data_IF_178161979986
#
_entry.id   IF_178161979986
#
_cell.length_a   1.000
_cell.length_b   1.000
_cell.length_c   1.000
_cell.angle_alpha   90.00
_cell.angle_beta   90.00
_cell.angle_gamma   90.00
#
_symmetry.space_group_name_H-M   'P 1'
#
loop_
_entity.id
_entity.type
_entity.pdbx_description
1 polymer ?
#
# COMPACT_ATOMS: atom_id res chain seq x y z
N UNK A 1 -2.29 13.30 20.34
CA UNK A 1 -2.21 12.19 20.39
C UNK A 1 -0.95 11.72 19.20
N UNK A 2 -0.87 10.68 18.18
CA UNK A 2 -0.56 10.64 17.07
C UNK A 2 -0.63 11.41 15.93
N UNK A 3 -0.37 11.96 14.99
CA UNK A 3 -1.12 12.65 13.85
C UNK A 3 -1.17 11.94 12.84
N UNK A 4 -0.42 10.56 12.94
CA UNK A 4 -0.91 9.24 11.44
C UNK A 4 -1.07 8.28 12.42
N UNK A 5 -1.45 7.21 11.37
CA UNK A 5 -1.18 5.73 11.71
C UNK A 5 -0.29 4.81 10.01
N UNK A 6 -0.12 4.01 10.44
CA UNK A 6 0.51 3.34 9.42
C UNK A 6 -0.26 1.72 9.47
N UNK A 7 -1.32 1.62 8.49
CA UNK A 7 -1.54 -0.16 8.31
C UNK A 7 -0.44 -0.81 7.88
N UNK A 8 -0.71 -1.97 8.33
CA UNK A 8 0.26 -3.29 7.89
C UNK A 8 -0.69 -3.85 6.92
N UNK A 9 0.15 -3.92 5.82
CA UNK A 9 -0.56 -4.42 4.59
C UNK A 9 0.23 -5.95 4.28
N UNK A 10 0.85 -6.28 5.45
CA UNK A 10 1.23 -7.54 5.13
C UNK A 10 0.32 -8.94 4.71
N UNK A 11 -0.71 -8.92 5.34
CA UNK A 11 -2.07 -9.71 4.90
C UNK A 11 -2.63 -9.67 3.53
N UNK A 12 -2.49 -8.48 3.55
CA UNK A 12 -2.86 -8.14 1.82
C UNK A 12 -2.28 -8.36 0.49
N UNK A 13 -0.81 -8.33 1.25
CA UNK A 13 0.84 -8.58 0.46
C UNK A 13 0.93 -10.16 -0.10
N UNK A 14 0.36 -10.46 1.06
CA UNK A 14 0.60 -12.24 0.96
C UNK A 14 -0.13 -13.07 0.41
N UNK A 15 -1.62 -12.40 -0.29
CA UNK A 15 -2.56 -13.17 -0.67
C UNK A 15 -2.29 -13.06 -2.43
N UNK A 16 -1.13 -13.54 -3.51
CA UNK A 16 -1.32 -13.04 -4.45
C UNK A 16 -1.98 -14.25 -5.42
N UNK A 17 -2.04 -15.17 -4.57
CA UNK A 17 -2.39 -16.47 -5.55
C UNK A 17 -4.17 -16.42 -5.19
N UNK A 18 -4.66 -15.77 -3.81
CA UNK A 18 -6.23 -15.69 -3.41
C UNK A 18 -6.77 -14.64 -3.77
N UNK A 19 -7.43 -14.32 -4.77
CA UNK A 19 -7.72 -12.89 -4.71
C UNK A 19 -9.17 -12.86 -4.02
N UNK A 20 -10.13 -13.79 -3.44
CA UNK A 20 -10.78 -13.29 -2.80
C UNK A 20 -10.43 -12.61 -1.45
N UNK A 21 -9.63 -13.84 -0.88
CA UNK A 21 -8.62 -13.19 0.46
C UNK A 21 -7.90 -12.33 0.35
N UNK A 22 -7.23 -11.54 -0.90
CA UNK A 22 -6.69 -10.78 -1.06
C UNK A 22 -7.70 -9.52 -1.25
N UNK A 23 -8.91 -9.75 -1.41
CA UNK A 23 -9.96 -8.38 -1.35
C UNK A 23 -10.85 -8.55 -0.57
N UNK A 24 -11.03 -9.53 0.58
CA UNK A 24 -11.10 -9.21 2.01
C UNK A 24 -10.23 -8.53 2.83
N UNK A 25 -9.14 -8.85 3.03
CA UNK A 25 -7.93 -7.76 3.26
C UNK A 25 -8.15 -6.02 3.23
N UNK A 26 -8.18 -5.42 1.74
CA UNK A 26 -7.93 -4.82 0.76
C UNK A 26 -9.32 -3.83 1.67
N UNK A 27 -10.32 -4.77 1.67
CA UNK A 27 -12.22 -3.99 2.34
C UNK A 27 -11.50 -4.04 3.75
N UNK A 28 -10.98 -4.50 4.44
CA UNK A 28 -10.62 -4.58 5.91
C UNK A 28 -9.79 -3.40 6.28
N UNK A 29 -8.90 -3.20 5.54
CA UNK A 29 -8.09 -1.93 5.58
C UNK A 29 -8.62 -0.50 4.87
N UNK A 30 -9.68 -0.59 4.04
CA UNK A 30 -10.27 0.25 3.55
C UNK A 30 -10.93 1.20 4.79
N UNK A 31 -11.42 0.41 5.17
CA UNK A 31 -12.61 0.41 6.66
C UNK A 31 -11.82 0.60 7.92
N UNK A 32 -10.93 0.38 7.89
CA UNK A 32 -9.91 1.07 9.19
C UNK A 32 -9.31 2.40 8.17
N UNK A 33 -9.16 2.81 7.60
CA UNK A 33 -8.46 3.71 6.29
C UNK A 33 -9.51 5.06 6.78
N UNK A 34 -10.99 4.26 6.66
CA UNK A 34 -12.25 5.43 6.95
C UNK A 34 -12.20 5.85 8.40
N UNK A 35 -12.32 5.47 9.28
CA UNK A 35 -12.15 5.26 10.27
C UNK A 35 -11.05 6.44 11.00
N UNK A 36 -10.24 6.20 10.64
CA UNK A 36 -8.68 6.64 11.17
C UNK A 36 -8.96 8.18 10.71
N UNK A 37 -9.37 8.28 9.14
CA UNK A 37 -9.62 9.28 8.92
C UNK A 37 -10.83 10.40 9.40
N UNK A 38 -11.99 9.45 9.79
CA UNK A 38 -13.06 10.03 10.81
C UNK A 38 -12.35 10.64 11.57
N UNK A 39 -11.68 9.91 12.66
CA UNK A 39 -11.03 10.82 13.70
C UNK A 39 -9.91 11.53 13.77
N UNK A 40 -9.88 12.29 12.75
CA UNK A 40 -8.71 13.16 12.04
C UNK A 40 -7.31 12.63 12.17
N UNK A 41 -7.25 11.56 11.77
CA UNK A 41 -5.53 10.71 11.30
C UNK A 41 -5.25 10.78 10.48
N UNK A 42 -4.11 11.04 9.58
CA UNK A 42 -4.00 10.77 8.49
C UNK A 42 -3.22 9.66 8.03
N UNK A 43 -3.40 8.61 7.28
CA UNK A 43 -3.36 7.70 6.97
C UNK A 43 -2.13 7.07 5.98
N UNK A 44 -1.09 6.50 6.90
CA UNK A 44 -0.15 5.53 5.89
C UNK A 44 -0.29 4.45 5.00
N UNK A 45 0.54 3.55 4.68
CA UNK A 45 0.43 2.11 4.44
C UNK A 45 1.63 2.05 3.92
N UNK A 46 2.22 0.45 3.61
CA UNK A 46 3.52 -0.42 4.01
C UNK A 46 2.94 -1.71 3.85
N UNK A 47 4.55 -2.60 4.22
CA UNK A 47 4.61 -4.13 4.16
C UNK A 47 4.28 -4.96 3.22
N UNK A 48 4.91 -5.38 2.72
CA UNK A 48 4.84 -6.42 1.29
C UNK A 48 3.87 -5.68 0.11
N UNK A 49 4.06 -4.37 -0.03
CA UNK A 49 3.75 -3.65 -1.15
C UNK A 49 4.45 -3.98 -2.57
N UNK A 50 3.97 -4.01 -3.35
CA UNK A 50 4.69 -4.43 -4.26
C UNK A 50 3.73 -3.58 -5.90
N UNK A 51 4.51 -3.18 -6.75
CA UNK A 51 4.31 -2.54 -8.13
C UNK A 51 2.39 -3.17 -8.55
N UNK A 52 2.54 -4.17 -8.51
CA UNK A 52 0.89 -5.03 -9.05
C UNK A 52 -0.52 -4.64 -7.73
N UNK A 53 0.06 -4.33 -6.51
CA UNK A 53 -0.84 -4.71 -5.97
C UNK A 53 -1.08 -3.19 -4.94
N UNK A 54 -0.18 -2.15 -5.13
CA UNK A 54 -0.36 -1.08 -4.57
C UNK A 54 -1.22 0.08 -5.64
N UNK A 55 -2.32 -0.20 -7.04
CA UNK A 55 -2.62 0.63 -7.29
C UNK A 55 -4.20 0.16 -6.78
N UNK A 56 -4.40 -1.01 -6.20
CA UNK A 56 -5.84 -1.53 -5.71
C UNK A 56 -5.95 -1.03 -4.51
N UNK A 57 -4.87 -0.84 -3.75
CA UNK A 57 -4.49 -0.16 -2.44
C UNK A 57 -4.79 1.50 -2.29
N UNK A 58 -4.19 1.96 -3.20
CA UNK A 58 -4.32 3.65 -3.80
C UNK A 58 -5.96 3.55 -4.08
N UNK A 59 -6.34 3.04 -4.84
CA UNK A 59 -7.84 3.12 -5.13
C UNK A 59 -9.16 3.06 -4.02
N UNK A 60 -8.70 2.00 -3.35
CA UNK A 60 -9.74 1.78 -2.13
C UNK A 60 -9.14 2.69 -0.67
N UNK A 61 -7.75 3.75 -0.81
CA UNK A 61 -8.14 4.69 0.20
C UNK A 61 -7.26 5.63 -0.82
N UNK A 62 -8.11 6.63 -1.51
CA UNK A 62 -7.45 7.72 -1.92
C UNK A 62 -7.01 8.70 -1.44
N UNK A 63 -6.89 8.55 0.21
CA UNK A 63 -6.67 9.57 1.29
C UNK A 63 -5.10 9.15 1.17
N UNK A 64 -4.44 8.12 0.83
CA UNK A 64 -3.69 7.35 1.41
C UNK A 64 -1.95 8.99 1.46
N UNK A 65 -2.02 9.26 2.74
CA UNK A 65 -0.73 10.09 2.96
C UNK A 65 0.77 9.93 2.13
N UNK A 66 1.03 8.73 2.51
CA UNK A 66 2.36 7.97 2.09
C UNK A 66 2.07 6.51 1.99
N UNK A 67 3.21 5.95 1.34
CA UNK A 67 3.40 4.53 1.66
C UNK A 67 5.24 4.66 2.03
N UNK A 68 5.50 3.30 2.56
CA UNK A 68 6.29 2.89 3.40
C UNK A 68 7.14 1.53 2.34
N UNK A 69 7.70 1.71 1.77
CA UNK A 69 8.14 0.40 0.67
C UNK A 69 9.61 -0.05 0.96
N UNK A 70 9.97 -1.21 1.35
CA UNK A 70 11.33 -1.67 1.62
C UNK A 70 11.69 -2.84 0.70
N UNK A 71 11.54 -3.96 0.98
CA UNK A 71 11.86 -5.26 0.53
C UNK A 71 11.39 -5.36 -1.15
N UNK A 72 10.02 -5.48 -1.75
CA UNK A 72 9.73 -4.94 -2.87
C UNK A 72 10.29 -4.01 -3.87
N UNK A 73 10.56 -3.03 -3.43
CA UNK A 73 11.54 -2.29 -3.72
C UNK A 73 12.88 -2.26 -3.89
N UNK A 74 13.20 -3.20 -3.55
CA UNK A 74 14.72 -3.26 -3.67
C UNK A 74 14.82 -4.46 -4.15
N UNK A 75 14.38 -5.30 -4.09
CA UNK A 75 13.38 -6.81 -4.72
C UNK A 75 13.65 -6.11 -6.70
N UNK A 76 12.60 -5.10 -7.18
CA UNK A 76 12.10 -4.82 -7.97
C UNK A 76 13.47 -3.89 -9.15
N UNK A 77 14.20 -3.57 -8.04
CA UNK A 77 15.30 -2.78 -8.32
C UNK A 77 16.95 -3.52 -8.82
N UNK A 78 16.97 -4.86 -8.46
CA UNK A 78 17.17 -5.23 -8.69
C UNK A 78 17.52 -6.32 -10.39
N UNK A 79 16.33 -5.87 -10.81
CA UNK A 79 15.61 -6.30 -12.34
C UNK A 79 15.74 -5.07 -13.14
N UNK A 80 15.20 -3.69 -12.42
CA UNK A 80 14.77 -2.80 -13.40
C UNK A 80 15.73 -1.15 -13.03
N UNK A 81 16.58 -1.61 -11.89
CA UNK A 81 17.77 -0.32 -11.32
C UNK A 81 16.65 0.38 -10.51
N UNK A 82 17.28 1.55 -9.54
CA UNK A 82 16.92 1.74 -8.48
C UNK A 82 16.07 2.96 -8.97
N UNK A 83 16.64 4.07 -10.24
CA UNK A 83 15.54 4.61 -10.46
C UNK A 83 14.64 4.17 -11.84
N UNK A 84 14.40 3.00 -12.07
CA UNK A 84 13.87 2.36 -13.12
C UNK A 84 12.27 1.80 -12.07
N UNK A 85 12.88 1.55 -10.64
CA UNK A 85 11.64 1.02 -9.84
C UNK A 85 11.25 2.01 -9.45
N UNK A 86 11.86 3.26 -8.71
CA UNK A 86 10.94 4.40 -8.28
C UNK A 86 10.35 5.02 -9.15
N UNK A 87 10.14 4.95 -10.26
CA UNK A 87 9.26 5.06 -11.41
C UNK A 87 7.90 4.39 -11.93
N UNK A 88 8.71 3.23 -11.47
CA UNK A 88 7.41 2.27 -11.77
C UNK A 88 6.42 2.24 -9.98
N UNK A 89 6.85 2.73 -9.01
CA UNK A 89 6.69 2.67 -7.52
C UNK A 89 5.95 3.90 -7.76
N UNK A 90 5.79 4.74 -8.35
CA UNK A 90 4.93 6.01 -8.43
C UNK A 90 4.07 6.35 -9.60
N UNK A 91 4.51 5.55 -10.40
CA UNK A 91 3.34 5.29 -11.19
C UNK A 91 2.16 4.17 -10.52
N UNK A 92 2.68 3.63 -10.04
CA UNK A 92 1.58 2.97 -9.10
C UNK A 92 0.91 3.23 -8.04
N UNK A 93 1.26 4.37 -7.72
CA UNK A 93 0.50 5.41 -6.75
C UNK A 93 -0.28 6.42 -7.29
N UNK A 94 -0.10 6.15 -8.58
CA UNK A 94 -1.40 6.90 -9.79
C UNK A 94 -0.53 8.56 -9.85
N UNK A 95 1.13 8.87 -9.84
CA UNK A 95 1.89 9.57 -10.28
C UNK A 95 2.32 9.75 -11.30
#
# INVERSE_FOLDING_TARGET
GADRIELYTGPYGSYHSDSEKAAKELERLGKTADAALAAGLQVNAGHDLVVNNLPALAKRIPALAEVSIGHGLTADALEYGMAGTVKRFLKACGW
#
